data_IF_586611005447
#
_entry.id   IF_586611005447
#
_cell.length_a   1.000
_cell.length_b   1.000
_cell.length_c   1.000
_cell.angle_alpha   90.00
_cell.angle_beta   90.00
_cell.angle_gamma   90.00
#
_symmetry.space_group_name_H-M   'P 1'
#
loop_
_entity.id
_entity.type
_entity.pdbx_description
1 polymer ?
#
# COMPACT_ATOMS: atom_id res chain seq x y z
N UNK A 1 15.63 23.51 8.57
CA UNK A 1 16.28 22.48 7.91
C UNK A 1 15.44 21.29 7.20
N UNK A 2 15.78 20.48 6.02
CA UNK A 2 14.83 19.99 5.03
C UNK A 2 14.88 18.49 6.13
N UNK A 3 14.36 17.53 5.86
CA UNK A 3 14.59 16.09 6.80
C UNK A 3 15.06 15.16 6.26
N UNK A 4 15.46 15.09 5.42
CA UNK A 4 16.68 14.59 4.61
C UNK A 4 15.85 13.07 4.51
N UNK A 5 16.59 12.08 5.16
CA UNK A 5 16.29 10.73 5.23
C UNK A 5 15.32 10.61 6.66
N UNK A 6 15.20 11.55 7.60
CA UNK A 6 14.02 11.25 8.70
C UNK A 6 12.54 11.45 8.79
N UNK A 7 12.60 11.00 7.79
CA UNK A 7 10.86 10.52 7.33
C UNK A 7 10.58 9.47 7.16
N UNK A 8 11.38 8.45 6.84
CA UNK A 8 11.52 7.49 6.35
C UNK A 8 11.49 6.67 8.32
N UNK A 9 12.32 7.26 8.88
CA UNK A 9 12.52 6.92 10.70
C UNK A 9 11.27 6.72 11.30
N UNK A 10 10.55 8.13 10.93
CA UNK A 10 9.42 8.93 11.36
C UNK A 10 8.46 8.11 11.16
N UNK A 11 8.15 7.73 9.88
CA UNK A 11 7.08 6.84 9.58
C UNK A 11 7.14 5.62 10.12
N UNK A 12 8.47 4.82 9.99
CA UNK A 12 8.76 3.54 10.72
C UNK A 12 7.99 3.50 11.94
N UNK A 13 8.61 4.50 12.85
CA UNK A 13 8.28 4.70 14.33
C UNK A 13 6.52 5.08 14.37
N UNK A 14 6.09 5.50 13.57
CA UNK A 14 4.77 5.89 13.19
C UNK A 14 3.58 4.49 12.98
N UNK A 15 4.07 3.38 11.99
CA UNK A 15 3.55 2.68 11.71
C UNK A 15 4.10 1.47 12.66
N UNK A 16 5.05 1.54 12.72
CA UNK A 16 5.23 0.58 14.47
C UNK A 16 4.17 0.43 15.68
N UNK A 17 4.05 1.71 15.60
CA UNK A 17 2.98 2.38 16.94
C UNK A 17 1.62 1.91 16.92
N UNK A 18 0.78 1.76 15.18
CA UNK A 18 0.16 2.11 14.51
C UNK A 18 -0.26 0.10 14.87
N UNK A 19 1.04 -0.37 14.46
CA UNK A 19 0.75 -2.26 15.06
C UNK A 19 0.63 -2.51 16.40
N UNK A 20 1.18 -1.71 16.94
CA UNK A 20 1.50 -2.29 18.75
C UNK A 20 -0.32 -1.81 19.08
N UNK A 21 -0.75 -0.90 18.81
CA UNK A 21 -2.07 -0.46 19.14
C UNK A 21 -3.35 -1.41 18.33
N UNK A 22 -2.87 -2.13 17.52
CA UNK A 22 -4.20 -2.84 16.96
C UNK A 22 -4.72 -2.13 15.92
N UNK A 23 -4.38 -1.35 15.56
CA UNK A 23 -4.91 0.10 14.35
C UNK A 23 -5.97 -0.92 13.67
N UNK A 24 -7.51 -0.58 13.18
CA UNK A 24 -7.50 -1.02 11.74
C UNK A 24 -6.94 -1.29 11.02
N UNK A 25 -5.76 -1.17 10.49
CA UNK A 25 -4.99 -1.27 9.55
C UNK A 25 -4.42 -2.40 9.61
N UNK A 26 -3.96 -2.66 10.63
CA UNK A 26 -3.19 -4.03 11.45
C UNK A 26 -3.87 -4.98 12.15
N UNK A 27 -5.05 -5.54 12.30
CA UNK A 27 -5.84 -6.17 13.05
C UNK A 27 -5.04 -7.52 11.67
N UNK A 28 -4.48 -8.54 12.08
CA UNK A 28 -4.23 -9.70 12.28
C UNK A 28 -5.45 -10.44 11.82
N UNK A 29 -5.59 -10.99 10.52
CA UNK A 29 -6.46 -12.12 10.31
C UNK A 29 -6.56 -13.50 11.62
N UNK A 30 -8.15 -14.03 11.69
CA UNK A 30 -8.04 -15.03 12.13
C UNK A 30 -7.88 -16.73 12.04
N UNK A 31 -7.90 -17.78 12.43
CA UNK A 31 -7.61 -19.06 12.34
C UNK A 31 -9.01 -19.31 11.20
N UNK A 32 -10.08 -18.66 11.31
CA UNK A 32 -11.51 -19.23 10.51
C UNK A 32 -11.44 -18.66 9.19
N UNK A 33 -10.54 -17.73 8.94
CA UNK A 33 -10.50 -17.13 7.31
C UNK A 33 -8.73 -18.05 6.92
N UNK A 34 -7.93 -18.41 7.53
CA UNK A 34 -6.90 -18.78 7.04
C UNK A 34 -7.84 -20.31 6.79
N UNK A 35 -8.56 -21.39 7.79
CA UNK A 35 -9.06 -22.21 7.04
C UNK A 35 -9.98 -22.17 5.97
N UNK A 36 -10.83 -21.25 5.63
CA UNK A 36 -11.19 -20.72 4.81
C UNK A 36 -10.30 -20.72 3.24
N UNK A 37 -8.89 -20.05 3.79
CA UNK A 37 -8.50 -19.89 2.43
C UNK A 37 -7.77 -21.50 1.79
N UNK A 38 -7.21 -22.16 2.96
CA UNK A 38 -6.96 -23.34 2.35
C UNK A 38 -7.82 -23.97 1.77
N UNK A 39 -9.18 -24.04 2.11
CA UNK A 39 -10.30 -24.94 1.58
C UNK A 39 -10.88 -23.82 -0.05
N UNK A 40 -9.71 -22.96 -0.59
CA UNK A 40 -10.09 -22.19 -2.01
C UNK A 40 -10.80 -21.51 -1.60
N UNK A 41 -11.54 -20.84 -0.60
CA UNK A 41 -12.12 -19.33 0.05
C UNK A 41 -11.67 -18.47 0.47
N UNK A 42 -10.98 -17.88 -0.74
CA UNK A 42 -9.79 -16.27 -0.53
C UNK A 42 -10.11 -15.09 -0.80
N UNK A 43 -9.67 -14.30 0.16
CA UNK A 43 -10.01 -12.80 -0.51
C UNK A 43 -8.97 -12.34 -0.37
N UNK A 44 -8.38 -11.18 -0.99
CA UNK A 44 -7.51 -9.86 -1.08
C UNK A 44 -8.16 -8.89 -1.37
N UNK A 45 -7.37 -7.57 -0.54
CA UNK A 45 -8.19 -6.18 -0.36
C UNK A 45 -6.88 -5.64 -1.29
N UNK A 46 -7.12 -4.50 -2.33
CA UNK A 46 -6.28 -3.26 -2.45
C UNK A 46 -6.91 -2.17 -1.47
N UNK A 47 -8.35 -1.70 -1.79
CA UNK A 47 -9.00 -0.69 -1.53
C UNK A 47 -10.16 -1.44 -0.25
N UNK A 48 -10.97 -0.91 0.16
CA UNK A 48 -12.09 -1.24 1.48
C UNK A 48 -13.45 -2.56 0.78
N UNK A 49 -13.24 -2.33 -0.50
CA UNK A 49 -14.03 -3.86 -0.83
C UNK A 49 -12.91 -4.81 -1.81
N UNK A 50 -13.33 -5.68 -2.20
CA UNK A 50 -13.19 -6.93 -2.55
C UNK A 50 -12.44 -6.39 -3.91
N UNK A 51 -11.06 -7.60 -4.13
CA UNK A 51 -10.67 -7.17 -5.19
C UNK A 51 -11.62 -7.64 -6.84
N UNK A 52 -11.27 -6.55 -7.53
CA UNK A 52 -12.08 -7.26 -9.12
C UNK A 52 -11.95 -8.04 -9.86
N UNK A 53 -13.52 -9.34 -10.23
CA UNK A 53 -13.32 -10.45 -10.71
C UNK A 53 -12.06 -10.23 -12.13
N UNK A 54 -11.58 -11.52 -11.64
CA UNK A 54 -10.14 -12.23 -12.94
C UNK A 54 -8.86 -11.03 -12.63
N UNK A 55 -8.46 -10.17 -11.44
CA UNK A 55 -7.59 -9.70 -11.10
C UNK A 55 -6.49 -10.70 -11.14
N UNK A 56 -7.36 -11.76 -10.00
CA UNK A 56 -5.99 -12.78 -9.44
C UNK A 56 -7.14 -14.23 -9.28
N UNK A 57 -7.33 -14.87 -10.41
CA UNK A 57 -8.07 -16.25 -10.17
C UNK A 57 -7.21 -17.36 -9.55
N UNK A 58 -6.06 -17.30 -9.37
CA UNK A 58 -5.09 -18.87 -8.97
C UNK A 58 -4.22 -18.24 -8.53
N UNK A 59 -3.36 -18.60 -7.33
CA UNK A 59 -2.17 -18.01 -6.30
C UNK A 59 -1.32 -19.33 -6.21
N UNK A 60 -2.15 -20.77 -6.15
CA UNK A 60 -1.24 -21.86 -5.88
C UNK A 60 0.31 -21.93 -6.57
N UNK A 61 1.31 -21.78 -6.16
CA UNK A 61 2.86 -22.32 -6.60
C UNK A 61 3.46 -21.05 -7.03
N UNK A 62 2.27 -19.59 -7.30
CA UNK A 62 3.01 -18.13 -7.22
C UNK A 62 4.01 -17.81 -6.57
N UNK A 63 4.83 -17.16 -6.74
CA UNK A 63 6.00 -16.31 -6.20
C UNK A 63 5.21 -14.68 -5.87
N UNK A 64 4.36 -14.58 -4.43
CA UNK A 64 4.01 -13.31 -4.38
C UNK A 64 4.64 -12.56 -3.39
N UNK A 65 5.31 -11.20 -4.14
CA UNK A 65 5.53 -10.10 -2.67
C UNK A 65 4.32 -9.49 -2.29
N UNK A 66 4.40 -9.20 -1.33
CA UNK A 66 3.23 -8.51 -0.77
C UNK A 66 4.24 -7.25 -0.16
N UNK A 67 3.96 -6.16 -0.56
CA UNK A 67 4.61 -4.99 -0.47
C UNK A 67 3.81 -3.84 0.13
N UNK A 68 4.60 -3.79 1.32
CA UNK A 68 3.96 -2.52 2.25
C UNK A 68 2.74 -2.61 2.59
N UNK A 69 2.18 -3.76 3.15
CA UNK A 69 0.24 -4.09 2.97
C UNK A 69 -0.36 -4.55 4.39
N UNK A 70 0.68 -4.10 5.47
CA UNK A 70 0.19 -3.96 6.69
C UNK A 70 0.57 -5.36 7.34
N UNK A 71 0.40 -5.39 8.44
CA UNK A 71 0.88 -7.01 8.86
C UNK A 71 0.03 -8.32 9.46
N UNK A 72 -0.58 -9.14 9.09
CA UNK A 72 -1.05 -10.31 9.22
C UNK A 72 -2.54 -10.31 9.01
N UNK A 73 -2.61 -9.99 7.74
CA UNK A 73 -3.70 -9.69 6.52
C UNK A 73 -3.46 -10.53 5.50
N UNK A 74 -3.36 -9.61 4.31
CA UNK A 74 -2.99 -10.39 2.54
C UNK A 74 -2.36 -11.38 2.64
N UNK A 75 -0.99 -11.23 3.58
CA UNK A 75 0.08 -12.62 3.18
C UNK A 75 -0.39 -13.89 3.95
N UNK A 76 -0.53 -13.67 4.97
CA UNK A 76 -1.06 -14.90 5.67
C UNK A 76 -2.14 -15.83 5.02
N UNK A 77 -3.31 -15.14 4.20
CA UNK A 77 -4.07 -15.17 3.18
C UNK A 77 -3.55 -16.10 2.13
N UNK A 78 -2.65 -15.68 1.75
CA UNK A 78 -2.21 -15.86 0.12
C UNK A 78 -1.88 -16.96 0.22
N UNK A 79 -0.51 -17.33 1.34
CA UNK A 79 0.61 -18.39 1.46
C UNK A 79 -0.55 -19.18 2.12
N UNK A 80 -2.19 -19.15 2.46
CA UNK A 80 -3.01 -20.60 3.18
C UNK A 80 -3.82 -20.71 1.66
N UNK A 81 -3.63 -19.99 0.80
CA UNK A 81 -4.49 -20.68 -0.65
C UNK A 81 -3.07 -21.09 -1.13
N UNK A 82 -1.67 -21.41 -0.82
CA UNK A 82 -0.69 -22.22 -1.61
C UNK A 82 0.00 -21.18 -2.07
N UNK A 83 0.08 -19.90 -2.20
CA UNK A 83 1.23 -19.17 -2.52
C UNK A 83 2.59 -18.96 -1.90
N UNK A 84 3.95 -19.17 -2.64
CA UNK A 84 4.95 -18.62 -1.99
C UNK A 84 5.12 -17.15 -1.97
N UNK A 85 5.03 -17.02 -0.17
CA UNK A 85 4.67 -15.75 0.18
C UNK A 85 5.97 -15.11 0.73
N UNK A 86 6.63 -13.60 0.08
CA UNK A 86 7.51 -13.25 0.72
C UNK A 86 7.06 -11.44 1.22
N UNK A 87 6.66 -11.23 2.34
CA UNK A 87 6.43 -9.81 2.80
C UNK A 87 7.26 -8.59 3.01
N UNK A 88 7.67 -7.71 2.33
CA UNK A 88 8.37 -6.17 2.42
C UNK A 88 7.83 -5.43 2.96
N UNK A 89 8.29 -4.78 4.21
CA UNK A 89 7.65 -4.14 4.67
C UNK A 89 8.64 -3.04 5.49
N UNK A 90 8.68 -1.53 5.79
CA UNK A 90 9.41 -0.92 6.90
C UNK A 90 9.33 -1.19 7.85
N UNK A 91 8.21 -1.58 8.70
CA UNK A 91 7.68 -1.37 9.98
C UNK A 91 8.07 -2.98 10.37
N UNK A 92 8.80 -3.48 11.27
CA UNK A 92 9.21 -4.80 12.08
C UNK A 92 8.00 -4.98 12.63
N UNK A 93 6.97 -4.01 13.67
CA UNK A 93 6.33 -4.67 14.04
C UNK A 93 4.82 -5.07 12.96
N UNK A 94 4.59 -4.71 12.36
CA UNK A 94 4.21 -4.64 10.83
C UNK A 94 4.40 -6.69 10.55
N UNK A 95 5.26 -6.57 10.52
CA UNK A 95 5.98 -8.01 9.76
C UNK A 95 5.93 -9.34 11.02
N UNK A 96 6.24 -8.31 11.99
CA UNK A 96 5.87 -9.41 13.58
C UNK A 96 4.56 -10.20 13.66
N UNK A 97 3.53 -9.07 12.83
CA UNK A 97 1.87 -9.73 12.76
C UNK A 97 1.97 -10.77 11.46
N UNK A 98 2.71 -10.72 10.54
CA UNK A 98 2.49 -11.79 9.66
C UNK A 98 3.35 -13.34 9.63
N UNK A 99 4.04 -12.86 10.95
CA UNK A 99 5.10 -14.11 11.64
C UNK A 99 4.12 -14.80 12.40
N UNK A 100 3.46 -13.80 13.27
CA UNK A 100 2.43 -14.58 14.41
C UNK A 100 1.51 -15.27 14.13
N UNK A 101 0.51 -14.45 12.79
CA UNK A 101 -0.07 -15.21 12.07
C UNK A 101 0.04 -17.08 11.55
N UNK A 102 1.28 -16.80 10.71
CA UNK A 102 1.83 -17.55 10.06
C UNK A 102 2.40 -18.88 11.26
N UNK A 103 3.02 -18.50 12.67
CA UNK A 103 3.40 -19.21 13.54
C UNK A 103 1.99 -19.97 13.84
N UNK A 104 0.63 -19.55 14.51
CA UNK A 104 -0.44 -20.02 14.71
C UNK A 104 -0.70 -20.65 14.15
N UNK A 105 -0.90 -20.52 12.61
CA UNK A 105 -1.65 -21.29 11.77
C UNK A 105 -1.19 -22.65 11.09
N UNK A 106 0.30 -22.04 10.68
CA UNK A 106 1.54 -23.74 10.67
C UNK A 106 1.40 -22.81 9.37
N UNK A 107 1.90 -21.43 8.87
CA UNK A 107 1.90 -21.33 7.55
C UNK A 107 3.46 -20.67 7.02
N UNK A 108 4.04 -20.75 5.65
CA UNK A 108 4.96 -20.74 5.34
C UNK A 108 5.10 -19.36 4.89
N UNK A 109 5.99 -18.41 5.26
CA UNK A 109 6.14 -16.89 4.63
C UNK A 109 7.59 -16.51 4.99
N UNK A 110 8.23 -15.63 4.19
CA UNK A 110 9.44 -15.03 4.84
C UNK A 110 8.76 -13.55 5.22
N UNK A 111 9.72 -12.92 5.65
CA UNK A 111 9.25 -11.33 5.90
C UNK A 111 10.97 -10.65 5.52
N UNK A 112 11.02 -9.37 5.00
CA UNK A 112 12.12 -8.83 5.29
C UNK A 112 11.25 -7.26 5.47
N UNK A 113 12.85 -6.87 6.34
CA UNK A 113 12.12 -5.53 6.36
C UNK A 113 12.94 -4.62 5.05
N UNK A 114 12.53 -3.33 4.59
CA UNK A 114 13.23 -2.83 4.36
C UNK A 114 12.24 -1.08 3.57
N UNK A 115 13.03 -0.26 3.18
CA UNK A 115 12.39 0.58 2.16
C UNK A 115 11.27 0.23 0.81
N UNK A 116 10.21 0.20 0.79
CA UNK A 116 9.73 -0.07 -0.77
C UNK A 116 10.06 0.12 -1.74
N UNK A 117 11.01 1.39 -1.87
CA UNK A 117 11.73 2.00 -2.85
C UNK A 117 13.14 1.65 -2.84
N UNK A 118 12.90 0.37 -2.05
CA UNK A 118 14.43 -0.54 -2.77
C UNK A 118 14.22 -1.37 -2.54
N UNK A 119 14.13 -2.47 -3.53
CA UNK A 119 14.31 -4.07 -3.16
C UNK A 119 15.55 -4.91 -3.70
N UNK A 120 16.53 -4.26 -3.65
CA UNK A 120 17.60 -4.74 -3.94
C UNK A 120 18.20 -6.20 -3.39
N UNK A 121 17.62 -6.15 -2.33
CA UNK A 121 17.48 -7.85 -2.21
C UNK A 121 16.92 -8.59 -1.97
N UNK A 122 16.01 -8.57 -3.58
CA UNK A 122 15.59 -8.96 -4.46
C UNK A 122 16.19 -9.19 -5.77
N UNK A 123 16.50 -10.36 -6.47
CA UNK A 123 17.06 -10.35 -7.37
C UNK A 123 15.21 -10.45 -8.39
N UNK A 124 16.35 -10.02 -10.12
CA UNK A 124 15.57 -9.49 -11.10
C UNK A 124 14.61 -10.62 -11.21
N UNK A 125 13.24 -10.56 -11.52
CA UNK A 125 12.56 -11.62 -11.95
C UNK A 125 11.65 -12.74 -10.86
N UNK A 126 12.31 -11.97 -9.59
CA UNK A 126 12.29 -13.16 -8.41
C UNK A 126 10.16 -13.55 -8.29
N UNK A 127 9.36 -12.77 -8.32
CA UNK A 127 8.10 -12.77 -8.14
C UNK A 127 7.04 -13.01 -9.47
N UNK A 128 6.01 -13.26 -9.85
CA UNK A 128 5.08 -13.28 -10.30
C UNK A 128 3.56 -12.62 -9.90
N UNK A 129 3.79 -12.15 -8.79
CA UNK A 129 2.46 -11.21 -8.13
C UNK A 129 3.05 -10.21 -7.29
N UNK A 130 2.87 -9.03 -7.24
CA UNK A 130 3.42 -8.37 -6.26
C UNK A 130 1.53 -7.62 -5.79
N UNK A 131 1.44 -7.64 -4.47
CA UNK A 131 0.49 -7.31 -3.93
C UNK A 131 0.57 -5.90 -3.09
N UNK A 132 0.32 -4.37 -3.58
CA UNK A 132 0.48 -3.35 -2.77
C UNK A 132 -0.17 -2.63 -2.88
N UNK A 133 -1.04 -2.34 -1.75
CA UNK A 133 -2.02 -1.96 -1.07
C UNK A 133 -1.94 -0.31 -0.63
N UNK A 134 -2.52 0.16 -0.34
CA UNK A 134 -2.63 1.89 -0.10
C UNK A 134 -1.28 2.53 0.53
N UNK A 135 -0.05 2.39 0.14
CA UNK A 135 1.05 2.66 0.79
C UNK A 135 1.82 4.09 0.29
N UNK A 136 1.55 3.76 -1.63
CA UNK A 136 2.54 5.08 -1.73
C UNK A 136 2.71 6.59 -1.39
N UNK A 137 1.54 7.24 -0.36
CA UNK A 137 1.59 8.23 0.45
C UNK A 137 2.75 8.38 1.27
N UNK A 138 3.37 7.41 1.52
CA UNK A 138 4.27 7.20 2.74
C UNK A 138 5.82 7.68 2.06
N UNK A 139 5.82 7.73 1.03
CA UNK A 139 7.26 8.13 0.60
C UNK A 139 7.73 9.42 -0.74
N UNK A 140 8.44 10.08 0.00
CA UNK A 140 7.99 11.16 -1.25
C UNK A 140 8.36 11.42 -2.66
N UNK A 141 8.93 10.45 -3.38
CA UNK A 141 9.02 9.60 -4.45
C UNK A 141 8.60 8.36 -4.86
N UNK A 142 7.63 8.14 -5.78
CA UNK A 142 7.46 7.05 -5.96
C UNK A 142 7.79 5.93 -7.34
N UNK A 143 8.57 6.94 -8.31
CA UNK A 143 9.47 6.62 -9.56
C UNK A 143 9.80 4.96 -9.04
N UNK A 144 11.03 5.52 -7.91
CA UNK A 144 12.00 4.21 -7.25
C UNK A 144 10.58 2.92 -7.55
N UNK A 145 10.08 3.15 -6.26
CA UNK A 145 8.95 2.05 -6.11
C UNK A 145 8.36 1.35 -7.70
N UNK A 146 8.05 1.75 -8.47
CA UNK A 146 7.70 1.30 -9.73
C UNK A 146 8.84 1.01 -10.33
N UNK A 147 9.82 1.43 -10.07
CA UNK A 147 11.34 0.92 -11.48
C UNK A 147 11.53 -0.61 -10.75
N UNK A 148 11.27 -0.22 -9.10
CA UNK A 148 11.67 -1.84 -8.41
C UNK A 148 10.81 -2.76 -8.96
N UNK A 149 9.46 -2.40 -8.55
CA UNK A 149 8.27 -3.27 -8.52
C UNK A 149 8.47 -4.18 -9.84
N UNK A 150 9.31 -3.41 -11.28
CA UNK A 150 8.91 -4.10 -12.76
C UNK A 150 10.73 -5.18 -12.63
N UNK A 151 11.36 -4.24 -12.01
CA UNK A 151 12.81 -5.40 -12.19
C UNK A 151 12.51 -6.53 -11.20
N UNK A 152 11.58 -6.43 -10.14
CA UNK A 152 11.57 -7.72 -9.83
C UNK A 152 10.39 -8.63 -9.83
N UNK A 153 9.92 -8.41 -10.96
CA UNK A 153 8.61 -9.17 -11.55
C UNK A 153 9.15 -10.12 -12.71
N UNK A 154 8.89 -11.04 -12.42
CA UNK A 154 8.91 -12.09 -14.00
C UNK A 154 8.05 -11.17 -15.38
N UNK A 155 8.71 -11.29 -16.34
CA UNK A 155 7.84 -11.24 -17.47
C UNK A 155 6.40 -11.70 -17.61
N UNK A 156 5.87 -10.67 -17.72
CA UNK A 156 4.11 -10.91 -17.73
C UNK A 156 3.69 -11.12 -16.21
N UNK A 157 4.24 -10.76 -15.42
CA UNK A 157 4.37 -10.61 -13.99
C UNK A 157 3.04 -9.77 -14.03
N UNK A 158 2.93 -9.35 -12.93
CA UNK A 158 1.22 -9.17 -12.38
C UNK A 158 1.59 -7.58 -11.36
N UNK A 159 1.28 -6.71 -11.18
CA UNK A 159 1.32 -5.70 -10.40
C UNK A 159 -0.22 -5.78 -10.27
N UNK A 160 -0.48 -5.82 -8.43
CA UNK A 160 -2.14 -4.98 -7.79
C UNK A 160 -1.57 -4.35 -7.04
N UNK A 161 -2.13 -2.77 -7.17
CA UNK A 161 -1.70 -1.90 -6.81
C UNK A 161 -2.89 -0.70 -6.38
N UNK A 162 -3.08 0.09 -5.24
CA UNK A 162 -3.82 0.92 -5.07
C UNK A 162 -3.38 1.98 -4.37
N UNK A 163 -4.01 3.26 -4.42
CA UNK A 163 -3.23 4.37 -4.02
C UNK A 163 -4.83 5.54 -3.74
N UNK A 164 -4.51 6.65 -2.89
CA UNK A 164 -5.60 7.69 -2.89
C UNK A 164 -5.80 8.41 -4.11
N UNK A 165 -7.10 9.03 -4.50
CA UNK A 165 -7.34 9.81 -5.78
C UNK A 165 -6.77 10.65 -4.92
N UNK A 166 -5.79 11.76 -5.68
CA UNK A 166 -4.77 12.78 -5.75
C UNK A 166 -5.78 14.03 -5.36
N UNK A 167 -7.17 13.11 -5.66
CA UNK A 167 -8.14 15.07 -5.16
C UNK A 167 -7.85 14.87 -3.74
N UNK A 168 -8.07 13.82 -2.96
CA UNK A 168 -8.25 13.90 -1.82
C UNK A 168 -7.01 14.82 -0.83
N UNK A 169 -5.96 14.94 -1.38
CA UNK A 169 -4.89 16.05 -0.75
C UNK A 169 -4.84 17.29 -1.12
N UNK A 170 -6.31 17.65 -2.05
CA UNK A 170 -6.40 19.31 -2.45
C UNK A 170 -6.67 19.87 -1.07
N UNK A 171 -7.45 19.14 -0.22
CA UNK A 171 -8.78 19.94 0.74
C UNK A 171 -7.68 20.61 2.04
N UNK A 172 -8.30 21.20 2.22
CA UNK A 172 -7.82 21.19 3.99
C UNK A 172 -8.55 20.49 4.66
N UNK A 173 -7.90 20.25 5.83
CA UNK A 173 -8.12 19.17 6.27
C UNK A 173 -8.68 19.14 7.89
N UNK A 174 -8.80 20.54 8.31
CA UNK A 174 -9.61 21.07 9.33
C UNK A 174 -10.48 20.80 9.02
N UNK A 175 -11.14 19.82 10.39
CA UNK A 175 -12.57 19.45 10.63
C UNK A 175 -13.58 19.96 10.59
N UNK A 176 -13.37 21.20 10.85
CA UNK A 176 -14.66 22.41 10.56
C UNK A 176 -15.16 22.69 9.38
N UNK A 177 -14.46 22.63 8.34
CA UNK A 177 -14.91 22.51 6.80
C UNK A 177 -15.69 20.95 6.79
N UNK A 178 -15.65 20.18 7.25
CA UNK A 178 -16.08 18.77 7.13
C UNK A 178 -17.76 19.10 7.86
N UNK A 179 -17.69 19.27 8.85
CA UNK A 179 -18.75 19.91 9.65
C UNK A 179 -19.59 20.67 9.20
N UNK A 180 -19.14 21.56 8.11
CA UNK A 180 -20.12 22.60 7.64
C UNK A 180 -20.15 22.25 6.35
N UNK A 181 -19.92 21.28 5.68
CA UNK A 181 -20.03 20.73 4.44
C UNK A 181 -19.61 21.05 3.63
N UNK A 182 -18.26 21.80 3.66
CA UNK A 182 -17.71 22.75 2.62
C UNK A 182 -16.66 22.01 2.17
N UNK A 183 -16.05 21.63 0.88
CA UNK A 183 -14.86 21.27 0.41
C UNK A 183 -14.27 22.89 0.25
N UNK A 184 -12.71 22.68 1.13
CA UNK A 184 -11.92 24.21 0.70
C UNK A 184 -10.86 23.43 -0.14
N UNK A 185 -10.13 23.79 -1.06
CA UNK A 185 -8.90 23.45 -1.73
C UNK A 185 -8.00 24.46 -0.87
N UNK A 186 -6.48 24.00 -0.72
CA UNK A 186 -5.72 24.70 0.04
C UNK A 186 -4.60 24.06 -0.85
N UNK A 187 -4.47 23.12 -1.07
CA UNK A 187 -2.88 22.74 -1.67
C UNK A 187 -2.83 22.35 -2.93
N UNK A 188 -1.88 22.63 -3.60
CA UNK A 188 -1.68 21.93 -5.03
C UNK A 188 -0.86 21.06 -4.88
N UNK A 189 -0.90 19.86 -6.08
CA UNK A 189 -0.50 18.66 -6.05
C UNK A 189 1.19 19.02 -6.78
N UNK A 190 1.95 18.21 -6.84
CA UNK A 190 1.85 17.24 -5.71
C UNK A 190 2.08 17.78 -4.49
N UNK A 191 1.28 16.92 -3.24
CA UNK A 191 1.41 17.43 -2.17
C UNK A 191 2.77 16.85 -1.15
N UNK A 192 2.56 17.76 0.32
CA UNK A 192 4.03 17.34 0.95
C UNK A 192 3.75 17.63 2.63
N UNK A 193 3.13 17.28 3.32
CA UNK A 193 3.22 17.37 4.76
C UNK A 193 4.62 18.26 4.87
N UNK A 194 5.81 17.73 4.68
CA UNK A 194 6.91 18.60 4.83
C UNK A 194 7.21 19.56 4.52
N UNK A 195 6.75 19.78 3.13
CA UNK A 195 6.37 21.31 2.44
C UNK A 195 5.65 22.31 2.79
N UNK A 196 4.41 21.41 2.33
CA UNK A 196 3.06 22.32 2.73
C UNK A 196 2.52 22.62 3.94
N UNK A 197 3.17 21.81 4.73
CA UNK A 197 2.04 21.74 6.29
C UNK A 197 2.89 23.31 7.09
N UNK A 198 1.99 24.17 7.64
CA UNK A 198 2.79 25.46 8.55
C UNK A 198 3.52 24.36 9.75
N UNK A 199 4.75 25.17 10.29
CA UNK A 199 5.41 24.00 11.27
C UNK A 199 4.96 23.41 12.15
N UNK A 200 4.25 24.62 12.79
CA UNK A 200 3.71 24.25 14.10
C UNK A 200 2.60 22.76 13.59
N UNK A 201 1.73 22.81 12.94
CA UNK A 201 1.36 21.85 12.34
C UNK A 201 1.59 20.32 12.30
N UNK A 202 2.89 20.83 11.46
CA UNK A 202 3.95 19.47 11.10
C UNK A 202 4.47 18.88 12.61
N UNK A 203 4.55 20.06 13.36
CA UNK A 203 5.45 19.76 14.81
C UNK A 203 4.71 18.61 15.42
N UNK A 204 2.91 19.13 15.73
CA UNK A 204 2.26 18.92 16.53
C UNK A 204 1.38 17.42 15.34
N UNK A 205 1.75 16.65 14.37
CA UNK A 205 1.41 16.06 13.77
C UNK A 205 2.40 14.84 14.01
N UNK A 206 3.72 15.11 14.06
CA UNK A 206 4.71 14.42 14.63
C UNK A 206 4.58 14.08 15.75
N UNK A 207 4.62 14.90 16.71
CA UNK A 207 4.53 14.82 18.17
C UNK A 207 3.00 13.49 18.19
N UNK A 208 2.31 13.67 17.64
CA UNK A 208 0.82 12.29 17.70
C UNK A 208 1.59 11.16 17.14
N UNK A 209 2.73 11.19 16.57
CA UNK A 209 3.21 10.15 16.01
C UNK A 209 2.33 9.14 14.75
N UNK A 210 2.06 10.60 13.99
CA UNK A 210 0.75 9.95 13.01
C UNK A 210 2.01 9.83 11.34
N UNK A 211 1.97 9.37 10.73
CA UNK A 211 2.76 8.89 9.78
C UNK A 211 2.36 10.27 8.77
N UNK A 212 3.49 10.82 8.13
CA UNK A 212 3.95 11.90 7.11
C UNK A 212 3.64 11.51 5.87
N UNK A 213 2.58 12.16 5.08
CA UNK A 213 1.99 11.49 3.81
C UNK A 213 2.59 12.69 2.83
N UNK A 214 2.52 11.99 1.30
CA UNK A 214 2.85 12.50 0.25
C UNK A 214 1.73 12.41 -0.90
N UNK A 215 1.07 13.36 -1.36
CA UNK A 215 -0.02 12.93 -2.38
C UNK A 215 0.50 13.52 -3.63
N UNK A 216 0.53 12.21 -4.15
CA UNK A 216 1.23 12.24 -5.61
C UNK A 216 0.25 12.09 -6.97
N UNK A 217 0.41 12.98 -7.70
CA UNK A 217 -0.18 13.35 -9.03
C UNK A 217 -0.66 11.73 -10.03
N UNK A 218 -1.83 11.68 -10.80
CA UNK A 218 -1.77 10.73 -11.41
C UNK A 218 -0.67 10.08 -12.51
N UNK A 219 0.28 11.16 -13.10
CA UNK A 219 1.17 11.52 -13.96
C UNK A 219 2.16 9.94 -12.96
N UNK A 220 2.50 10.69 -11.48
CA UNK A 220 3.27 9.77 -10.88
C UNK A 220 2.83 8.28 -10.76
N UNK A 221 1.37 8.61 -10.12
CA UNK A 221 0.66 7.29 -9.86
C UNK A 221 0.62 6.04 -11.41
N UNK A 222 -0.10 6.50 -11.89
CA UNK A 222 -0.63 6.13 -13.63
C UNK A 222 0.54 5.67 -14.63
N UNK A 223 1.49 7.17 -14.75
CA UNK A 223 2.12 7.41 -15.71
C UNK A 223 3.55 6.62 -15.55
N UNK A 224 3.84 6.91 -14.20
CA UNK A 224 5.38 6.05 -13.56
C UNK A 224 4.56 4.91 -13.75
N UNK A 225 3.85 4.31 -13.36
CA UNK A 225 3.57 2.54 -13.92
C UNK A 225 4.00 2.30 -15.02
N UNK A 226 3.33 3.09 -16.37
CA UNK A 226 3.91 2.86 -17.87
C UNK A 226 5.45 3.21 -17.98
N UNK A 227 5.61 3.96 -17.79
CA UNK A 227 7.33 4.80 -17.68
C UNK A 227 8.10 3.45 -17.22
N UNK A 228 7.51 2.32 -16.27
CA UNK A 228 8.31 1.66 -15.33
C UNK A 228 8.19 0.22 -16.82
N UNK A 229 7.66 0.32 -17.46
CA UNK A 229 7.07 -0.91 -18.56
C UNK A 229 6.07 -1.83 -18.11
N UNK A 230 5.05 -1.17 -17.44
CA UNK A 230 4.05 -1.71 -17.14
C UNK A 230 3.06 -1.97 -18.31
N UNK A 231 2.07 -2.51 -18.87
CA UNK A 231 0.88 -2.37 -19.52
C UNK A 231 -0.32 -2.28 -18.01
N UNK A 232 -1.16 -1.05 -17.96
CA UNK A 232 -2.34 -1.54 -17.54
C UNK A 232 -3.35 -2.29 -18.31
N UNK A 233 -3.73 -3.36 -17.43
CA UNK A 233 -4.48 -4.45 -17.91
C UNK A 233 -6.69 -4.24 -17.14
N UNK A 234 -6.02 -3.10 -15.91
CA UNK A 234 -7.29 -3.13 -15.23
C UNK A 234 -7.29 -1.78 -14.74
N UNK A 235 -8.22 -1.21 -14.13
CA UNK A 235 -8.44 -0.28 -13.66
C UNK A 235 -9.53 0.07 -12.63
N UNK A 236 -9.86 0.39 -11.41
CA UNK A 236 -11.33 0.09 -10.62
C UNK A 236 -10.90 1.68 -9.65
N UNK A 237 -11.94 1.87 -9.70
CA UNK A 237 -12.24 3.35 -8.07
C UNK A 237 -13.51 2.67 -7.38
N UNK A 238 -13.19 3.09 -6.34
CA UNK A 238 -13.95 2.54 -5.19
C UNK A 238 -14.30 4.21 -4.09
N UNK A 239 -15.74 4.25 -3.65
CA UNK A 239 -15.68 5.46 -2.99
C UNK A 239 -15.12 5.12 -0.88
N UNK A 240 -14.88 6.15 -0.47
CA UNK A 240 -14.60 5.59 1.00
C UNK A 240 -15.94 5.24 1.90
N UNK A 241 -16.19 4.30 2.57
CA UNK A 241 -17.11 3.45 2.91
C UNK A 241 -17.59 4.70 4.29
N UNK A 242 -16.52 5.39 4.97
CA UNK A 242 -16.40 6.26 5.91
C UNK A 242 -15.85 7.86 5.77
N UNK A 243 -16.41 8.34 4.69
CA UNK A 243 -15.59 9.56 4.33
C UNK A 243 -15.40 10.61 5.27
N UNK A 244 -14.03 10.31 5.56
CA UNK A 244 -13.25 11.55 6.55
C UNK A 244 -13.14 13.48 6.49
N UNK A 245 -13.18 13.42 5.02
CA UNK A 245 -13.38 14.68 4.41
C UNK A 245 -14.64 14.78 3.77
N UNK A 246 -14.78 16.14 3.42
CA UNK A 246 -16.41 16.42 2.86
C UNK A 246 -15.69 15.81 0.87
N UNK A 247 -14.57 16.28 0.67
CA UNK A 247 -14.67 15.53 -0.80
C UNK A 247 -14.83 13.97 -0.91
N UNK A 248 -14.49 13.51 -0.11
CA UNK A 248 -14.80 11.46 0.07
C UNK A 248 -16.27 11.22 -0.66
N UNK A 249 -16.62 11.99 -0.27
CA UNK A 249 -18.20 12.04 -0.75
C UNK A 249 -19.01 12.45 -1.64
N UNK A 250 -18.05 12.88 -2.38
CA UNK A 250 -18.41 12.94 -4.17
C UNK A 250 -17.65 12.59 -5.01
N UNK A 251 -16.60 12.18 -4.93
CA UNK A 251 -15.35 11.44 -5.83
C UNK A 251 -15.04 10.45 -5.37
N UNK A 252 -14.52 8.96 -5.72
CA UNK A 252 -13.87 7.95 -5.48
C UNK A 252 -12.57 8.31 -4.56
N UNK A 253 -11.92 8.05 -3.76
CA UNK A 253 -11.32 7.89 -2.87
C UNK A 253 -10.39 7.14 -2.75
N UNK A 254 -10.53 5.65 -3.30
CA UNK A 254 -9.42 5.11 -3.75
C UNK A 254 -9.67 4.66 -5.38
N UNK A 255 -7.89 4.59 -5.71
CA UNK A 255 -8.30 3.76 -7.49
C UNK A 255 -7.30 2.51 -7.10
N UNK A 256 -7.31 1.49 -7.68
CA UNK A 256 -6.61 0.49 -7.76
C UNK A 256 -6.71 0.13 -9.46
N UNK A 257 -5.41 -0.73 -9.93
CA UNK A 257 -4.61 -0.81 -10.81
C UNK A 257 -4.42 -1.98 -10.80
N UNK A 258 -4.31 -2.84 -12.03
CA UNK A 258 -3.94 -4.07 -12.24
C UNK A 258 -2.81 -4.07 -13.80
N UNK A 259 -1.51 -3.99 -13.35
CA UNK A 259 -0.85 -3.11 -14.37
C UNK A 259 0.14 -5.19 -14.62
N UNK A 260 0.44 -5.41 -15.70
CA UNK A 260 1.36 -6.52 -16.14
C UNK A 260 2.51 -5.79 -17.11
N UNK A 261 3.74 -6.60 -16.45
CA UNK A 261 5.09 -6.04 -16.98
C UNK A 261 5.36 -6.79 -18.38
N UNK A 262 5.38 -5.93 -18.96
CA UNK A 262 6.00 -5.93 -20.47
C UNK A 262 7.47 -6.89 -20.62
N UNK A 263 7.45 -8.31 -21.23
CA UNK A 263 8.54 -8.57 -21.99
C UNK A 263 9.85 -7.48 -21.80
N UNK A 264 10.99 -7.22 -21.27
CA UNK A 264 12.03 -6.64 -21.87
C UNK A 264 12.29 -6.64 -23.49
N UNK A 265 12.27 -5.53 -24.56
CA UNK A 265 13.02 -6.21 -25.88
C UNK A 265 14.20 -6.51 -25.58
N UNK A 266 14.46 -7.91 -26.57
CA UNK A 266 15.76 -8.09 -26.48
C UNK A 266 16.62 -7.68 -27.10
#
# INVERSE_FOLDING_TARGET
>A
MPLGNNFLQHNQQAWDAQAARNSPWSQPVDSASIAAARAGQWQIHLTPGPLPAGWLDAVHGKRILCLAGAGGQQAPVLAAAGAHVTVFDLSEQQLAKDRMVAERDGLQLATVQGDMRDLGCFADASFDVIVHPVSNQYVPDIAPVWRECARVLADGGVLLSSFFNPAVFIGDRDPQWARQGLIRPRFVLPYSDVKDMQADALGARMERGEALVFGHGLDSQIGGQLAAGFMLAGYHEEMHPHPRFEIEKYLPSFIATRAVRQARAA
#
